data_IF_394630748325
#
_entry.id   IF_394630748325
#
_cell.length_a   1.000
_cell.length_b   1.000
_cell.length_c   1.000
_cell.angle_alpha   90.00
_cell.angle_beta   90.00
_cell.angle_gamma   90.00
#
_symmetry.space_group_name_H-M   'P 1'
#
loop_
_entity.id
_entity.type
_entity.pdbx_description
1 polymer ?
#
# COMPACT_ATOMS: atom_id res chain seq x y z
N UNK A 1 -22.75 8.21 5.61
CA UNK A 1 -21.13 7.82 5.10
C UNK A 1 -20.16 8.31 5.86
N UNK A 2 -19.10 7.63 6.44
CA UNK A 2 -18.16 8.47 6.86
C UNK A 2 -17.19 9.66 6.45
N UNK A 3 -16.89 10.87 7.29
CA UNK A 3 -15.90 11.80 6.58
C UNK A 3 -14.43 10.95 6.77
N UNK A 4 -13.78 11.07 5.45
CA UNK A 4 -12.44 10.59 5.22
C UNK A 4 -11.71 11.17 4.54
N UNK A 5 -10.66 11.43 5.04
CA UNK A 5 -9.45 11.88 4.59
C UNK A 5 -8.46 11.21 4.58
N UNK A 6 -8.06 10.98 3.05
CA UNK A 6 -6.26 10.18 2.79
C UNK A 6 -5.13 10.75 2.64
N UNK A 7 -4.42 10.72 3.04
CA UNK A 7 -2.97 11.36 3.28
C UNK A 7 -2.30 10.09 1.84
N UNK A 8 -1.97 11.12 0.74
CA UNK A 8 -1.45 10.33 -0.55
C UNK A 8 -0.08 11.09 -0.64
N UNK A 9 0.40 9.96 -1.56
CA UNK A 9 1.57 10.56 -2.78
C UNK A 9 1.33 9.51 -3.97
N UNK A 10 1.33 10.51 -4.81
CA UNK A 10 1.37 9.76 -5.96
C UNK A 10 2.69 8.81 -6.72
N UNK A 11 2.54 7.88 -7.30
CA UNK A 11 3.62 6.95 -7.20
C UNK A 11 3.73 5.93 -6.25
N UNK A 12 2.99 6.15 -5.33
CA UNK A 12 3.42 5.29 -3.45
C UNK A 12 2.31 4.17 -3.70
N UNK A 13 2.53 3.25 -2.58
CA UNK A 13 1.20 2.15 -2.56
C UNK A 13 0.26 2.95 -2.07
N UNK A 14 -0.34 4.23 -1.62
CA UNK A 14 -1.24 4.98 -1.20
C UNK A 14 -2.15 5.40 -2.85
N UNK A 15 -1.73 5.13 -3.70
CA UNK A 15 -2.62 5.40 -5.07
C UNK A 15 -3.64 4.05 -4.82
N UNK A 16 -3.43 2.76 -4.43
CA UNK A 16 -3.85 2.15 -4.97
C UNK A 16 -5.20 2.08 -4.00
N UNK A 17 -5.04 2.52 -2.66
CA UNK A 17 -6.35 3.20 -1.44
C UNK A 17 -6.85 4.12 -2.83
N UNK A 18 -6.23 5.58 -3.47
CA UNK A 18 -6.69 6.46 -4.00
C UNK A 18 -7.80 6.21 -4.72
N UNK A 19 -7.28 5.14 -5.56
CA UNK A 19 -8.22 4.34 -7.33
C UNK A 19 -9.25 3.80 -6.29
N UNK A 20 -9.50 2.72 -5.44
CA UNK A 20 -10.11 2.33 -4.81
C UNK A 20 -11.45 3.12 -4.27
N UNK A 21 -11.12 4.44 -3.84
CA UNK A 21 -11.83 4.92 -2.75
C UNK A 21 -12.92 5.64 -4.72
N UNK A 22 -12.16 5.84 -5.56
CA UNK A 22 -12.66 6.78 -6.40
C UNK A 22 -13.64 5.45 -7.21
N UNK A 23 -12.86 4.48 -7.83
CA UNK A 23 -13.95 3.01 -8.07
C UNK A 23 -15.22 2.66 -7.59
N UNK A 24 -15.56 2.63 -6.01
CA UNK A 24 -16.00 2.54 -4.80
C UNK A 24 -17.21 3.83 -5.03
N UNK A 25 -16.42 5.21 -5.97
CA UNK A 25 -17.56 6.15 -5.09
C UNK A 25 -17.58 7.05 -3.86
N UNK A 26 -16.70 6.56 -3.48
CA UNK A 26 -16.88 6.37 -1.55
C UNK A 26 -16.45 8.22 -1.69
N UNK A 27 -17.13 9.32 -1.12
CA UNK A 27 -16.61 10.57 -0.96
C UNK A 27 -15.59 10.96 -0.06
N UNK A 28 -14.50 11.06 -0.03
CA UNK A 28 -13.29 11.61 0.70
C UNK A 28 -12.68 13.35 0.06
N UNK A 29 -11.68 13.39 1.23
CA UNK A 29 -10.69 14.81 0.90
C UNK A 29 -9.12 13.76 0.61
N UNK A 30 -8.54 14.43 -0.54
CA UNK A 30 -7.21 13.83 -0.82
C UNK A 30 -6.33 14.92 -0.46
N UNK A 31 -5.66 14.45 0.41
CA UNK A 31 -4.45 15.26 0.99
C UNK A 31 -3.23 14.64 0.11
N UNK A 32 -2.34 15.37 -0.70
CA UNK A 32 -1.04 14.91 -0.94
C UNK A 32 0.14 15.46 -0.32
N UNK A 33 0.92 14.31 0.07
CA UNK A 33 2.09 14.24 1.02
C UNK A 33 3.09 14.34 -0.23
N UNK A 34 4.46 14.59 0.47
CA UNK A 34 5.48 14.37 -0.10
C UNK A 34 6.83 13.80 0.95
N UNK A 35 7.17 12.31 0.19
CA UNK A 35 8.81 12.26 1.23
C UNK A 35 9.39 12.83 1.45
N UNK A 36 9.52 13.22 2.85
CA UNK A 36 10.82 13.97 3.73
C UNK A 36 12.09 13.43 4.17
N UNK A 37 12.76 13.89 4.79
CA UNK A 37 13.73 12.90 5.28
C UNK A 37 13.27 11.45 6.38
N UNK A 38 14.09 10.71 6.71
CA UNK A 38 13.97 9.83 7.34
C UNK A 38 12.61 8.95 7.41
N UNK A 39 11.97 8.90 5.95
CA UNK A 39 10.41 8.35 5.61
C UNK A 39 9.15 8.78 6.31
N UNK A 40 9.67 10.27 6.76
CA UNK A 40 8.43 11.19 7.84
C UNK A 40 8.31 12.34 6.36
N UNK A 41 6.59 12.04 6.39
CA UNK A 41 5.69 12.84 5.13
C UNK A 41 5.30 13.89 5.59
N UNK A 42 5.25 14.82 5.03
CA UNK A 42 5.20 16.30 5.23
C UNK A 42 3.77 16.72 3.70
N UNK A 43 2.88 17.06 3.98
CA UNK A 43 1.95 17.79 3.24
C UNK A 43 2.72 18.47 2.01
N UNK A 44 2.17 18.18 0.95
CA UNK A 44 2.58 18.92 -0.56
C UNK A 44 1.30 19.92 -0.83
N UNK A 45 0.29 20.06 -0.23
CA UNK A 45 -0.81 21.08 -0.66
C UNK A 45 0.04 22.34 -0.40
N UNK A 46 0.57 22.53 -0.19
CA UNK A 46 0.77 24.31 0.37
C UNK A 46 -0.10 24.65 1.44
N UNK A 47 -0.85 23.84 2.55
CA UNK A 47 -1.40 23.73 3.71
C UNK A 47 -0.17 24.40 4.89
N UNK A 48 0.72 23.79 4.61
CA UNK A 48 1.38 23.99 5.78
C UNK A 48 1.69 22.46 6.97
N UNK A 49 1.01 21.48 6.29
CA UNK A 49 1.23 20.15 7.43
C UNK A 49 2.17 19.57 7.61
N UNK A 50 3.15 20.40 8.42
CA UNK A 50 4.64 19.53 8.93
C UNK A 50 4.43 17.94 9.35
N UNK A 51 5.49 17.88 8.81
CA UNK A 51 5.97 16.52 9.54
C UNK A 51 5.49 16.09 10.96
N UNK A 52 6.15 16.77 12.15
CA UNK A 52 5.32 16.94 13.39
C UNK A 52 4.14 16.60 13.96
N UNK A 53 3.32 17.53 12.76
CA UNK A 53 1.89 17.69 12.90
C UNK A 53 1.35 16.33 12.31
N UNK A 54 1.95 15.50 10.95
CA UNK A 54 1.83 14.39 10.54
C UNK A 54 1.75 13.46 11.55
N UNK A 55 3.01 13.32 12.15
CA UNK A 55 2.95 11.84 13.37
C UNK A 55 1.85 12.05 14.53
N UNK A 56 1.14 13.16 14.67
CA UNK A 56 0.31 13.15 15.38
C UNK A 56 -1.28 12.63 15.03
N UNK A 57 -1.71 12.75 13.98
CA UNK A 57 -2.32 12.06 13.32
C UNK A 57 -2.19 10.40 12.67
N UNK A 58 -0.61 10.57 12.12
CA UNK A 58 -0.41 9.01 11.72
C UNK A 58 0.76 8.93 12.43
N UNK A 59 1.08 8.02 13.41
CA UNK A 59 2.41 7.77 14.40
C UNK A 59 3.43 7.02 13.66
N UNK A 60 2.68 6.30 12.50
CA UNK A 60 3.68 5.44 11.56
C UNK A 60 4.56 7.09 10.40
N UNK A 61 3.52 8.17 10.63
CA UNK A 61 4.47 8.90 9.84
C UNK A 61 4.73 8.87 7.97
N UNK A 62 4.17 7.71 7.66
CA UNK A 62 3.97 7.47 6.25
C UNK A 62 2.76 7.26 4.98
N UNK A 63 2.62 7.14 4.31
CA UNK A 63 0.96 6.86 3.73
C UNK A 63 1.23 5.31 3.16
N UNK A 64 0.01 5.01 2.92
CA UNK A 64 -1.42 5.73 3.22
C UNK A 64 -1.60 5.95 4.58
N UNK A 65 -2.43 6.46 4.76
CA UNK A 65 -3.19 6.82 6.54
C UNK A 65 -4.36 7.28 5.49
N UNK A 66 -5.37 6.71 6.18
CA UNK A 66 -7.18 7.13 5.94
C UNK A 66 -7.57 7.51 7.56
N UNK A 67 -7.77 9.01 7.93
CA UNK A 67 -8.95 9.22 9.07
C UNK A 67 -10.19 9.02 8.78
N UNK A 68 -10.66 8.35 9.57
CA UNK A 68 -12.14 8.26 9.62
C UNK A 68 -12.75 9.32 10.73
N UNK A 69 -13.78 9.87 10.21
CA UNK A 69 -14.81 11.15 11.12
C UNK A 69 -13.73 12.06 12.28
N UNK A 70 -12.43 11.71 11.65
CA UNK A 70 -11.55 12.68 12.92
C UNK A 70 -11.20 12.24 13.69
N UNK A 71 -11.70 11.00 13.86
CA UNK A 71 -11.17 10.04 15.31
C UNK A 71 -10.12 9.17 15.05
N UNK A 72 -10.41 8.52 14.50
CA UNK A 72 -9.50 7.68 13.81
C UNK A 72 -8.65 7.33 12.82
N UNK A 73 -7.36 6.97 13.21
CA UNK A 73 -5.82 6.88 11.49
C UNK A 73 -5.93 5.46 11.41
N UNK A 74 -6.66 4.63 10.42
CA UNK A 74 -5.61 3.20 9.73
C UNK A 74 -4.77 3.48 9.06
N UNK A 75 -3.79 2.78 9.02
CA UNK A 75 -2.58 2.92 8.36
C UNK A 75 -2.31 1.31 8.02
N UNK A 76 -0.83 1.18 7.00
CA UNK A 76 -0.67 -0.05 6.23
C UNK A 76 -1.95 -0.37 5.45
N UNK A 77 -1.53 -0.15 3.70
CA UNK A 77 -2.24 0.03 2.83
C UNK A 77 -3.05 -0.99 2.61
N UNK A 78 -2.91 -2.23 3.48
CA UNK A 78 -3.97 -3.55 3.40
C UNK A 78 -4.53 -3.39 4.48
N UNK A 79 -4.76 -3.04 5.44
CA UNK A 79 -5.78 -2.29 6.44
C UNK A 79 -6.63 -1.72 5.90
N UNK A 80 -6.18 -0.72 4.73
CA UNK A 80 -6.54 0.65 4.44
C UNK A 80 -7.35 0.26 3.34
N UNK A 81 -7.07 -0.72 2.29
CA UNK A 81 -7.92 -1.54 1.50
C UNK A 81 -9.26 -2.08 1.70
N UNK A 82 -8.89 -2.68 2.98
CA UNK A 82 -10.01 -3.64 3.69
C UNK A 82 -11.45 -2.75 4.05
N UNK A 83 -10.86 -1.73 5.00
CA UNK A 83 -11.72 -0.73 5.38
C UNK A 83 -12.63 -0.22 4.53
N UNK A 84 -11.97 0.39 3.19
CA UNK A 84 -12.57 1.01 2.05
C UNK A 84 -13.20 0.09 1.25
N UNK A 85 -13.47 -1.85 1.26
CA UNK A 85 -14.02 -2.15 0.66
C UNK A 85 -15.44 -2.59 1.85
N UNK A 86 -15.17 -2.70 3.00
CA UNK A 86 -16.44 -2.84 4.29
C UNK A 86 -17.52 -1.60 3.59
N UNK A 87 -16.89 -0.72 3.25
CA UNK A 87 -18.35 0.34 2.91
C UNK A 87 -18.96 0.17 1.63
N UNK A 88 -18.32 -0.82 1.00
CA UNK A 88 -19.08 -1.11 0.04
C UNK A 88 -19.44 -2.36 -0.14
N UNK A 89 -19.82 -3.65 0.64
CA UNK A 89 -19.84 -4.70 0.80
C UNK A 89 -20.71 -5.38 -0.47
N UNK A 90 -21.60 -5.31 -1.27
CA UNK A 90 -22.05 -5.53 -2.12
C UNK A 90 -21.07 -5.45 -3.55
N UNK A 91 -20.22 -4.74 -3.21
CA UNK A 91 -19.08 -5.07 -4.24
C UNK A 91 -18.17 -5.82 -4.69
N UNK A 92 -18.47 -6.61 -3.34
CA UNK A 92 -17.61 -8.34 -3.15
C UNK A 92 -15.83 -7.50 -3.35
N UNK A 93 -15.44 -6.34 -2.98
CA UNK A 93 -13.81 -6.82 -3.78
C UNK A 93 -13.10 -7.11 -2.64
N UNK A 94 -12.91 -7.61 -1.66
CA UNK A 94 -12.71 -8.51 -0.93
C UNK A 94 -12.41 -10.12 -0.98
N UNK A 95 -13.74 -10.21 -1.94
CA UNK A 95 -14.29 -12.23 -2.11
C UNK A 95 -15.81 -11.88 -2.14
N UNK A 96 -15.95 -13.06 -2.92
CA UNK A 96 -17.42 -13.52 -2.71
C UNK A 96 -18.03 -14.62 -1.82
N UNK A 97 -17.10 -15.05 -1.04
CA UNK A 97 -16.73 -16.79 -0.07
C UNK A 97 -15.38 -16.69 0.33
N UNK A 98 -15.25 -17.36 1.83
CA UNK A 98 -14.29 -17.57 2.63
C UNK A 98 -13.61 -18.06 1.96
N UNK A 99 -12.94 -18.82 0.70
CA UNK A 99 -11.61 -18.93 0.17
C UNK A 99 -11.37 -17.78 -0.81
N UNK A 100 -12.09 -17.28 -1.17
CA UNK A 100 -11.68 -15.96 -2.05
C UNK A 100 -11.57 -14.88 -1.31
N UNK A 101 -12.14 -15.16 0.12
CA UNK A 101 -11.57 -13.50 1.29
C UNK A 101 -9.93 -14.42 1.47
N UNK A 102 -9.67 -15.38 1.69
CA UNK A 102 -8.21 -15.66 2.21
C UNK A 102 -7.43 -15.86 0.98
N UNK A 103 -8.13 -15.97 -0.18
CA UNK A 103 -6.55 -15.71 -1.15
C UNK A 103 -6.81 -14.36 -1.18
N UNK A 104 -7.67 -13.28 -1.33
CA UNK A 104 -7.09 -11.46 -0.92
C UNK A 104 -6.36 -11.68 -0.09
N UNK A 105 -6.49 -11.86 0.85
CA UNK A 105 -5.92 -11.57 2.23
C UNK A 105 -3.92 -12.07 2.36
N UNK A 106 -4.28 -13.52 1.07
CA UNK A 106 -2.83 -14.16 1.42
C UNK A 106 -1.80 -12.95 -0.06
N UNK A 107 -2.71 -12.88 -0.84
CA UNK A 107 -2.03 -12.06 -1.77
C UNK A 107 -2.32 -10.42 -0.99
N UNK A 108 -2.52 -10.17 -0.68
CA UNK A 108 -2.31 -8.53 0.02
C UNK A 108 -1.28 -8.55 0.84
N UNK A 109 -1.08 -9.91 1.76
CA UNK A 109 0.36 -10.22 2.67
C UNK A 109 1.39 -10.42 2.13
N UNK A 110 1.57 -11.52 0.69
CA UNK A 110 2.49 -11.84 0.25
C UNK A 110 2.99 -10.46 -0.69
N UNK A 111 1.78 -9.66 -1.35
CA UNK A 111 2.15 -8.17 -2.21
C UNK A 111 2.93 -7.21 -0.82
N UNK A 112 2.54 -7.16 0.13
CA UNK A 112 3.20 -5.86 1.28
C UNK A 112 4.79 -6.55 1.59
N UNK A 113 4.47 -7.45 1.98
CA UNK A 113 5.89 -8.61 2.80
C UNK A 113 6.79 -8.63 1.84
N UNK A 114 6.57 -9.50 1.28
CA UNK A 114 7.48 -10.01 -0.23
C UNK A 114 8.05 -9.86 -0.68
N UNK A 115 7.11 -9.11 -2.14
CA UNK A 115 7.35 -8.09 -3.01
C UNK A 115 7.42 -6.93 -3.07
N UNK A 116 6.57 -6.07 -1.52
CA UNK A 116 7.46 -4.50 -1.64
C UNK A 116 8.19 -4.15 -0.71
N UNK A 117 8.38 -5.08 0.49
CA UNK A 117 9.24 -4.83 1.62
C UNK A 117 10.35 -5.64 1.20
N UNK A 118 10.48 -6.81 1.13
CA UNK A 118 11.76 -7.53 0.46
C UNK A 118 12.44 -7.51 -0.73
N UNK A 119 11.35 -7.33 -1.76
CA UNK A 119 12.00 -7.23 -2.85
C UNK A 119 12.15 -6.01 -3.10
N UNK A 120 11.47 -5.40 -3.08
CA UNK A 120 11.14 -3.63 -3.78
C UNK A 120 12.22 -2.29 -3.00
N UNK A 121 11.95 -2.65 -2.00
CA UNK A 121 12.57 -1.42 -0.47
C UNK A 121 13.60 -2.33 -0.71
N UNK A 122 14.01 -3.91 -0.21
CA UNK A 122 15.27 -4.30 -0.52
C UNK A 122 16.37 -3.66 -1.83
N UNK A 123 15.65 -3.79 -2.80
CA UNK A 123 16.45 -3.65 -4.05
C UNK A 123 16.70 -2.13 -4.19
N UNK A 124 15.29 -1.14 -4.23
CA UNK A 124 15.55 0.69 -4.21
C UNK A 124 15.91 1.01 -3.02
N UNK A 125 16.11 0.69 -1.58
CA UNK A 125 16.44 0.99 -0.58
C UNK A 125 17.17 0.42 0.09
N UNK A 126 18.81 -0.32 0.24
CA UNK A 126 18.84 -1.67 1.03
C UNK A 126 19.38 -0.87 2.55
N UNK A 127 19.68 0.28 2.65
CA UNK A 127 20.08 1.15 3.19
C UNK A 127 18.67 0.61 4.68
N UNK A 128 18.08 0.60 4.47
CA UNK A 128 16.36 0.26 5.57
C UNK A 128 16.89 -1.02 5.65
N UNK A 129 17.46 -2.03 5.08
CA UNK A 129 18.16 -3.37 5.87
C UNK A 129 19.12 -3.57 6.92
N UNK A 130 20.23 -2.59 6.33
CA UNK A 130 21.32 -2.66 7.03
C UNK A 130 21.68 -1.69 7.93
N UNK A 131 20.83 -0.16 8.04
CA UNK A 131 21.60 0.54 8.54
C UNK A 131 22.13 1.35 7.60
N UNK A 132 22.29 2.87 8.06
CA UNK A 132 23.02 4.04 7.54
C UNK A 132 24.27 4.28 6.83
N UNK A 133 24.74 3.31 8.16
CA UNK A 133 26.52 3.21 8.41
C UNK A 133 26.91 1.43 7.79
N UNK A 134 26.23 1.21 7.31
CA UNK A 134 26.33 0.02 6.54
C UNK A 134 27.46 0.37 5.43
N UNK A 135 28.43 -0.61 5.57
CA UNK A 135 29.19 -0.52 3.99
C UNK A 135 28.45 -0.86 2.58
N UNK A 136 28.98 -0.59 1.32
CA UNK A 136 28.53 -0.91 0.34
C UNK A 136 27.82 -2.43 0.10
N UNK A 137 29.41 -2.83 0.48
CA UNK A 137 28.89 -4.54 0.19
C UNK A 137 27.84 -5.14 0.92
N UNK A 138 27.22 -4.55 1.74
CA UNK A 138 26.23 -5.09 2.57
C UNK A 138 24.47 -4.41 1.70
N UNK A 139 24.88 -3.33 1.41
CA UNK A 139 23.60 -3.17 0.60
C UNK A 139 23.30 -3.84 -0.84
N UNK A 140 24.65 -3.80 -1.42
CA UNK A 140 24.91 -4.74 -2.64
C UNK A 140 24.52 -6.00 -2.85
N UNK A 141 24.62 -6.50 -1.09
CA UNK A 141 24.17 -7.99 -0.97
C UNK A 141 22.40 -8.09 -1.04
N UNK A 142 22.04 -7.01 0.07
CA UNK A 142 20.48 -6.81 0.25
C UNK A 142 20.08 -6.38 -1.53
N UNK A 143 20.44 -5.70 -1.91
CA UNK A 143 19.84 -4.94 -3.16
C UNK A 143 19.77 -6.60 -4.24
N UNK A 144 20.66 -7.54 -4.63
CA UNK A 144 21.05 -8.66 -5.36
C UNK A 144 19.86 -9.59 -4.49
N UNK A 145 19.53 -10.04 -3.27
CA UNK A 145 18.44 -10.08 -2.98
C UNK A 145 17.10 -9.67 -3.02
N UNK A 146 16.90 -8.68 -3.09
CA UNK A 146 15.40 -7.89 -3.58
C UNK A 146 15.31 -7.96 -4.66
N UNK A 147 16.37 -8.05 -5.63
CA UNK A 147 16.16 -8.53 -7.00
C UNK A 147 15.82 -9.47 -7.65
N UNK A 148 16.41 -11.07 -6.93
CA UNK A 148 15.97 -12.43 -6.68
C UNK A 148 14.07 -12.38 -6.59
N UNK A 149 14.06 -11.63 -5.76
CA UNK A 149 12.51 -11.38 -5.24
C UNK A 149 11.47 -10.77 -6.19
N UNK A 150 12.00 -10.00 -6.67
CA UNK A 150 11.25 -9.49 -7.65
C UNK A 150 11.35 -10.38 -8.78
N UNK A 151 11.95 -10.42 -9.39
CA UNK A 151 12.39 -11.71 -10.67
C UNK A 151 11.41 -12.72 -10.31
N UNK A 152 11.58 -13.30 -9.07
CA UNK A 152 10.84 -14.49 -8.88
C UNK A 152 9.27 -13.98 -8.60
N UNK A 153 8.94 -12.77 -7.68
CA UNK A 153 7.85 -12.30 -7.61
C UNK A 153 6.85 -11.99 -9.34
N UNK A 154 7.88 -11.88 -10.49
CA UNK A 154 7.06 -11.81 -11.66
C UNK A 154 6.91 -12.88 -12.01
N UNK A 155 7.40 -13.98 -11.79
CA UNK A 155 7.41 -15.41 -12.58
C UNK A 155 6.11 -15.97 -11.70
N UNK A 156 6.16 -15.49 -10.14
CA UNK A 156 4.64 -16.18 -9.75
C UNK A 156 3.42 -15.10 -10.09
N UNK A 157 3.45 -14.12 -10.25
CA UNK A 157 2.28 -12.99 -10.77
C UNK A 157 2.08 -14.09 -11.84
N UNK A 158 3.03 -13.97 -13.00
CA UNK A 158 2.63 -14.70 -14.14
C UNK A 158 1.66 -15.57 -14.10
N UNK A 159 1.74 -16.85 -13.02
CA UNK A 159 0.81 -17.95 -12.81
C UNK A 159 -0.35 -17.98 -12.11
N UNK A 160 0.37 -16.82 -11.16
CA UNK A 160 -1.09 -16.93 -10.39
C UNK A 160 -2.26 -15.86 -10.89
N UNK A 161 -2.30 -15.03 -11.93
CA UNK A 161 -2.96 -13.83 -12.56
C UNK A 161 -3.91 -15.44 -13.48
N UNK A 162 -5.54 -15.43 -13.54
CA UNK A 162 -6.08 -16.27 -14.09
C UNK A 162 -6.22 -15.44 -15.38
N UNK A 163 -6.26 -16.41 -16.65
CA UNK A 163 -6.99 -15.70 -17.76
C UNK A 163 -7.74 -15.27 -18.36
N UNK A 164 -8.50 -14.59 -17.03
CA UNK A 164 -9.32 -13.50 -17.31
C UNK A 164 -8.99 -11.86 -17.13
N UNK A 165 -7.55 -11.60 -16.38
CA UNK A 165 -7.11 -10.60 -15.88
C UNK A 165 -7.12 -10.15 -14.43
N UNK A 166 -7.64 -11.02 -13.98
CA UNK A 166 -8.32 -10.44 -12.12
C UNK A 166 -7.35 -11.55 -11.32
N UNK A 167 -7.02 -11.11 -10.16
CA UNK A 167 -6.53 -11.55 -8.91
C UNK A 167 -6.95 -12.90 -8.40
N UNK A 168 -7.66 -12.51 -8.32
CA UNK A 168 -8.94 -13.56 -7.65
C UNK A 168 -10.29 -13.53 -7.75
N UNK A 169 -11.28 -14.73 -8.15
CA UNK A 169 -12.28 -14.87 -8.04
C UNK A 169 -12.82 -14.47 -9.51
N UNK A 170 -12.30 -14.26 -10.73
CA UNK A 170 -12.38 -13.62 -11.91
C UNK A 170 -13.31 -12.55 -11.73
N UNK A 171 -13.36 -11.49 -10.72
CA UNK A 171 -13.37 -10.25 -10.86
C UNK A 171 -12.52 -9.21 -9.98
N UNK A 172 -13.03 -7.81 -9.90
CA UNK A 172 -12.18 -7.05 -9.61
C UNK A 172 -12.40 -6.92 -7.49
N UNK A 173 -11.38 -7.32 -7.41
CA UNK A 173 -10.78 -7.39 -6.15
C UNK A 173 -9.67 -5.91 -5.67
N UNK A 174 -9.70 -5.82 -4.46
CA UNK A 174 -8.47 -4.77 -3.85
C UNK A 174 -7.28 -5.66 -4.03
N UNK A 175 -6.87 -6.55 -4.97
CA UNK A 175 -5.90 -6.84 -4.90
C UNK A 175 -5.12 -6.32 -6.55
N UNK A 176 -5.98 -6.50 -7.09
CA UNK A 176 -6.11 -5.67 -8.72
C UNK A 176 -5.59 -4.49 -8.62
N UNK A 177 -5.97 -3.91 -7.83
CA UNK A 177 -5.17 -2.35 -7.26
C UNK A 177 -3.87 -2.22 -6.95
N UNK A 178 -3.51 -3.16 -6.15
CA UNK A 178 -1.95 -3.23 -5.69
C UNK A 178 -0.98 -3.88 -6.60
N UNK A 179 -1.94 -4.19 -7.83
CA UNK A 179 -0.65 -4.75 -9.13
C UNK A 179 -0.03 -3.48 -10.10
N UNK A 180 -0.56 -2.60 -9.56
CA UNK A 180 -0.27 -1.08 -10.47
C UNK A 180 1.06 -1.16 -10.50
#
# INVERSE_FOLDING_TARGET
>A
MPDLILYRKDGACSTAAHMLLLELEVPFTAIPMKEGLNRLYEGADGTGLTREAFIKISPMGYVPALTVDGETTITELSAVLFYISSLAPERGMTGHDAVENAKVLQWMSWLSTTLNEYGFAGYWRPSRMVGLEASSEAEDAVRAEGKKTILKGFDILEGWLDGTGHAVGRHLTVVDFMLQ
#
